data_IF_265777269956
#
_entry.id   IF_265777269956
#
_cell.length_a   1.000
_cell.length_b   1.000
_cell.length_c   1.000
_cell.angle_alpha   90.00
_cell.angle_beta   90.00
_cell.angle_gamma   90.00
#
_symmetry.space_group_name_H-M   'P 1'
#
loop_
_entity.id
_entity.type
_entity.pdbx_description
1 polymer ?
#
# COMPACT_ATOMS: atom_id res chain seq x y z
N UNK A 1 17.08 11.42 5.42
CA UNK A 1 17.70 12.00 4.27
C UNK A 1 18.88 12.99 4.79
N UNK A 2 20.31 12.42 4.18
CA UNK A 2 21.16 13.54 4.29
C UNK A 2 20.73 14.82 3.46
N UNK A 3 20.78 15.84 4.35
CA UNK A 3 20.85 17.60 3.37
C UNK A 3 22.22 17.48 3.11
N UNK A 4 21.66 18.42 1.74
CA UNK A 4 22.74 18.64 0.76
C UNK A 4 23.35 20.14 0.76
N UNK A 5 21.98 20.46 0.87
CA UNK A 5 21.79 22.08 0.79
C UNK A 5 20.50 22.98 1.27
N UNK A 6 20.49 23.92 2.02
CA UNK A 6 19.28 24.86 1.88
C UNK A 6 19.40 25.72 1.14
N UNK A 7 18.32 25.68 0.48
CA UNK A 7 17.72 26.66 -0.66
C UNK A 7 16.51 27.95 0.02
N UNK A 8 16.00 27.67 1.22
CA UNK A 8 15.55 28.74 1.85
C UNK A 8 15.19 28.23 3.45
N UNK A 9 14.45 29.25 3.47
CA UNK A 9 13.95 29.30 4.76
C UNK A 9 13.68 27.48 5.69
N UNK A 10 13.11 26.61 5.18
CA UNK A 10 12.09 25.80 4.85
C UNK A 10 12.29 24.61 3.51
N UNK A 11 13.19 25.38 2.86
CA UNK A 11 13.53 23.99 1.23
C UNK A 11 14.89 23.49 1.73
N UNK A 12 14.82 22.43 1.47
CA UNK A 12 16.20 21.81 1.77
C UNK A 12 16.51 20.60 -0.06
N UNK A 13 17.63 20.83 -0.44
CA UNK A 13 17.75 19.71 -1.42
C UNK A 13 18.79 18.74 -0.37
N UNK A 14 17.73 17.46 -0.53
CA UNK A 14 18.00 16.37 -0.15
C UNK A 14 19.36 15.28 -0.88
N UNK A 15 19.98 14.36 -0.05
CA UNK A 15 20.37 13.38 -0.61
C UNK A 15 19.56 12.26 -1.17
N UNK A 16 18.87 12.06 -1.95
CA UNK A 16 17.88 11.00 -2.29
C UNK A 16 18.44 9.72 -2.80
N UNK A 17 18.12 8.87 -2.45
CA UNK A 17 18.39 6.96 -2.74
C UNK A 17 18.18 6.85 -4.20
N UNK A 18 18.46 5.96 -5.01
CA UNK A 18 18.37 5.75 -6.00
C UNK A 18 16.79 5.64 -6.75
N UNK A 19 16.24 4.70 -5.83
CA UNK A 19 14.72 4.69 -5.70
C UNK A 19 13.87 5.64 -5.72
N UNK A 20 14.29 6.78 -5.43
CA UNK A 20 13.73 8.20 -5.31
C UNK A 20 14.37 9.10 -6.57
N UNK A 21 15.38 8.54 -7.38
CA UNK A 21 16.12 9.29 -8.81
C UNK A 21 15.05 10.06 -9.23
N UNK A 22 14.16 9.87 -9.22
CA UNK A 22 13.00 10.70 -10.53
C UNK A 22 12.10 11.58 -9.42
N UNK A 23 12.09 12.01 -8.42
CA UNK A 23 11.46 13.18 -7.39
C UNK A 23 12.78 14.18 -7.71
N UNK A 24 12.34 14.91 -7.89
CA UNK A 24 12.87 16.08 -7.41
C UNK A 24 13.97 16.08 -6.13
N UNK A 25 14.57 16.24 -5.50
CA UNK A 25 15.48 16.04 -4.44
C UNK A 25 15.41 17.45 -3.62
N UNK A 26 14.52 18.17 -3.86
CA UNK A 26 13.97 19.85 -3.42
C UNK A 26 13.04 19.41 -2.74
N UNK A 27 12.55 19.65 -1.20
CA UNK A 27 11.50 19.16 -0.93
C UNK A 27 11.45 20.59 0.32
N UNK A 28 10.55 20.66 0.41
CA UNK A 28 9.84 21.71 1.28
C UNK A 28 9.48 21.07 2.79
N UNK A 29 10.32 21.29 3.78
CA UNK A 29 10.47 20.78 5.12
C UNK A 29 9.32 21.28 5.94
N UNK A 30 8.41 21.16 6.47
CA UNK A 30 7.83 21.53 7.39
C UNK A 30 7.85 21.33 8.59
N UNK A 31 7.88 21.86 10.02
CA UNK A 31 8.12 21.19 11.20
C UNK A 31 7.11 20.64 12.32
N UNK A 32 6.76 19.10 12.02
CA UNK A 32 5.62 18.69 12.58
C UNK A 32 5.71 18.96 13.79
N UNK A 33 4.40 18.59 14.21
CA UNK A 33 4.67 18.56 15.96
C UNK A 33 5.50 17.19 16.28
N UNK A 34 5.84 17.24 17.37
CA UNK A 34 6.89 16.08 18.02
C UNK A 34 5.62 15.21 18.21
N UNK A 35 6.14 14.09 17.63
CA UNK A 35 5.65 12.75 17.60
C UNK A 35 5.80 12.00 19.09
N UNK A 36 5.25 11.38 19.71
CA UNK A 36 5.21 10.88 21.16
C UNK A 36 5.10 9.18 21.02
N UNK A 37 5.51 8.43 19.54
CA UNK A 37 5.66 7.49 19.74
C UNK A 37 7.38 6.81 20.26
N UNK A 38 6.39 5.87 20.99
CA UNK A 38 7.50 4.74 21.67
C UNK A 38 9.19 4.01 20.36
N UNK A 39 8.36 3.52 19.33
CA UNK A 39 9.15 3.41 18.56
C UNK A 39 9.14 4.06 16.98
N UNK A 40 10.45 4.46 16.25
CA UNK A 40 10.41 5.16 15.27
C UNK A 40 9.65 4.76 14.26
N UNK A 41 8.50 5.55 13.44
CA UNK A 41 7.78 5.12 12.90
C UNK A 41 8.09 5.44 11.43
N UNK A 42 9.60 5.21 11.35
CA UNK A 42 10.05 5.52 9.97
C UNK A 42 10.04 4.33 8.78
N UNK A 43 9.00 5.11 7.66
CA UNK A 43 8.93 3.89 6.65
C UNK A 43 10.43 3.54 6.12
N UNK A 44 10.56 2.15 6.15
CA UNK A 44 11.76 1.82 5.30
C UNK A 44 11.30 1.98 3.81
N UNK A 45 12.21 2.45 3.21
CA UNK A 45 11.92 2.93 1.65
C UNK A 45 12.64 1.44 1.02
N UNK A 46 12.95 0.57 1.39
CA UNK A 46 13.61 -0.72 0.82
C UNK A 46 12.54 -1.59 0.30
N UNK A 47 12.32 -1.56 -0.63
CA UNK A 47 11.48 -1.99 -1.60
C UNK A 47 9.60 -0.91 -2.05
N UNK A 48 9.96 0.12 -1.85
CA UNK A 48 9.34 1.34 -2.40
C UNK A 48 8.96 1.21 -3.87
N UNK A 49 8.53 0.76 -4.49
CA UNK A 49 8.25 0.44 -6.51
C UNK A 49 7.40 1.68 -6.52
N UNK A 50 8.18 2.52 -7.07
CA UNK A 50 7.24 3.40 -7.99
C UNK A 50 7.24 3.99 -9.40
N UNK A 51 5.96 3.58 -10.33
CA UNK A 51 5.68 3.07 -11.72
C UNK A 51 6.42 4.24 -12.25
N UNK A 52 6.40 4.47 -13.76
CA UNK A 52 6.98 5.85 -14.13
C UNK A 52 5.77 6.77 -13.87
N UNK A 53 5.04 6.88 -13.61
CA UNK A 53 4.42 7.95 -13.30
C UNK A 53 4.58 8.39 -11.57
N UNK A 54 5.16 7.62 -10.93
CA UNK A 54 5.55 8.02 -9.28
C UNK A 54 4.21 6.96 -8.07
N UNK A 55 3.41 6.03 -8.87
CA UNK A 55 2.52 5.62 -8.41
C UNK A 55 3.32 4.66 -7.58
N UNK A 56 2.69 4.41 -6.37
CA UNK A 56 3.05 3.34 -5.51
C UNK A 56 1.98 2.43 -5.19
N UNK A 57 2.34 1.54 -6.26
CA UNK A 57 1.37 -0.20 -6.04
C UNK A 57 1.69 -1.14 -5.13
N UNK A 58 0.69 -1.09 -3.74
CA UNK A 58 1.02 -2.48 -2.96
C UNK A 58 0.47 -3.54 -3.96
N UNK A 59 1.17 -4.83 -4.27
CA UNK A 59 0.42 -6.00 -5.05
C UNK A 59 -0.58 -6.56 -4.18
N UNK A 60 -2.09 -7.04 -4.29
CA UNK A 60 -2.80 -8.27 -3.87
C UNK A 60 -1.98 -9.71 -3.62
N UNK A 61 -2.18 -10.09 -2.50
CA UNK A 61 -1.52 -11.42 -2.36
C UNK A 61 -2.69 -12.34 -3.29
N UNK A 62 -3.19 -12.22 -2.18
CA UNK A 62 -4.83 -13.15 -1.99
C UNK A 62 -5.79 -13.05 -1.20
N UNK A 63 -7.54 -13.27 -1.90
CA UNK A 63 -8.66 -12.83 -1.32
C UNK A 63 -8.61 -13.88 -0.20
N UNK A 64 -8.12 -13.79 0.78
CA UNK A 64 -7.92 -14.07 2.10
C UNK A 64 -10.07 -14.52 2.97
N UNK A 65 -10.38 -14.10 2.64
CA UNK A 65 -12.01 -13.95 3.26
C UNK A 65 -13.29 -13.17 2.50
N UNK A 66 -14.40 -13.73 2.16
CA UNK A 66 -15.24 -13.05 1.68
C UNK A 66 -16.62 -12.68 2.70
N UNK A 67 -17.30 -11.69 2.37
CA UNK A 67 -18.16 -11.16 3.28
C UNK A 67 -19.46 -10.54 2.33
N UNK A 68 -20.61 -10.68 2.78
CA UNK A 68 -22.11 -9.61 2.54
C UNK A 68 -22.31 -8.73 3.11
N UNK A 69 -22.02 -7.35 2.64
CA UNK A 69 -22.50 -6.22 4.05
C UNK A 69 -24.01 -6.36 3.23
N UNK A 70 -25.07 -6.31 4.22
CA UNK A 70 -26.40 -6.23 4.13
C UNK A 70 -27.17 -4.83 4.28
N UNK A 71 -27.24 -4.01 3.99
CA UNK A 71 -27.89 -2.90 3.76
C UNK A 71 -29.44 -2.79 3.32
N UNK A 72 -30.52 -1.71 4.61
CA UNK A 72 -31.51 -1.80 3.97
C UNK A 72 -32.41 -2.10 2.76
N UNK A 73 -31.69 -1.59 1.51
CA UNK A 73 -31.96 -1.94 0.17
C UNK A 73 -30.98 -2.51 -0.57
N UNK A 74 -30.00 -2.70 0.05
CA UNK A 74 -28.61 -3.42 -1.21
C UNK A 74 -27.87 -4.36 -0.14
N UNK A 75 -27.34 -5.57 -1.00
CA UNK A 75 -26.58 -6.48 -0.46
C UNK A 75 -25.14 -6.05 -1.05
N UNK A 76 -24.09 -5.83 -0.52
CA UNK A 76 -22.72 -5.32 -1.02
C UNK A 76 -21.61 -6.64 -0.67
N UNK A 77 -21.09 -7.48 -1.45
CA UNK A 77 -20.32 -8.33 -1.72
C UNK A 77 -19.01 -7.69 -1.15
N UNK A 78 -17.91 -7.95 -0.20
CA UNK A 78 -16.50 -7.69 -0.07
C UNK A 78 -15.88 -8.70 0.02
N UNK A 79 -14.78 -9.04 -0.46
CA UNK A 79 -13.12 -9.62 -0.26
C UNK A 79 -12.51 -9.12 0.74
N UNK A 80 -11.64 -9.64 1.69
CA UNK A 80 -10.78 -9.40 2.42
C UNK A 80 -9.84 -9.75 2.05
N UNK A 81 -8.77 -8.94 1.19
CA UNK A 81 -7.62 -8.85 0.90
C UNK A 81 -6.22 -8.49 1.31
N UNK A 82 -5.28 -9.50 1.44
CA UNK A 82 -4.19 -9.17 2.15
C UNK A 82 -2.95 -8.69 0.93
N UNK A 83 -2.33 -8.02 1.56
CA UNK A 83 -1.38 -6.85 0.46
C UNK A 83 -0.19 -7.29 1.03
N UNK A 84 0.83 -7.15 -0.19
CA UNK A 84 2.08 -7.53 0.36
C UNK A 84 2.63 -6.39 0.73
N UNK A 85 2.51 -5.37 1.72
CA UNK A 85 3.09 -4.91 2.83
C UNK A 85 4.07 -5.01 3.65
N UNK A 86 5.37 -4.25 3.42
CA UNK A 86 6.78 -4.94 4.03
C UNK A 86 6.33 -4.60 5.76
N UNK A 87 5.92 -3.84 6.13
CA UNK A 87 5.42 -3.68 7.33
C UNK A 87 4.40 -4.63 7.77
N UNK A 88 4.24 -5.83 7.36
CA UNK A 88 3.90 -7.33 7.62
C UNK A 88 2.37 -7.08 6.67
N UNK A 89 1.68 -8.60 6.99
CA UNK A 89 0.46 -8.53 6.38
C UNK A 89 -0.91 -7.41 6.87
N UNK A 90 -0.62 -6.30 5.47
CA UNK A 90 -2.03 -5.46 5.60
C UNK A 90 -3.25 -6.26 5.05
N UNK A 91 -4.29 -5.63 5.24
CA UNK A 91 -5.75 -6.43 5.25
C UNK A 91 -7.15 -5.34 5.17
N UNK A 92 -7.37 -5.25 3.92
CA UNK A 92 -8.33 -3.91 3.63
C UNK A 92 -9.82 -5.22 3.25
N UNK A 93 -10.85 -4.34 2.85
CA UNK A 93 -12.41 -5.05 2.98
C UNK A 93 -12.20 -4.39 1.59
N UNK A 94 -12.37 -5.04 0.73
CA UNK A 94 -12.85 -3.85 -1.07
C UNK A 94 -14.22 -4.79 -1.70
N UNK A 95 -14.55 -3.93 -2.57
CA UNK A 95 -15.72 -4.23 -2.93
C UNK A 95 -15.86 -5.18 -3.99
N UNK A 96 -16.26 -6.88 -4.62
CA UNK A 96 -15.83 -7.85 -4.81
C UNK A 96 -15.74 -7.46 -6.28
N UNK A 97 -16.72 -6.87 -6.71
CA UNK A 97 -16.81 -6.66 -8.32
C UNK A 97 -16.10 -5.40 -8.75
N UNK A 98 -15.35 -4.70 -7.98
CA UNK A 98 -14.07 -3.41 -8.52
C UNK A 98 -12.90 -4.32 -8.79
N UNK A 99 -12.92 -5.01 -7.84
CA UNK A 99 -11.77 -5.53 -7.43
C UNK A 99 -11.50 -6.56 -7.89
N UNK A 100 -12.80 -7.90 -8.72
CA UNK A 100 -12.50 -8.62 -9.83
C UNK A 100 -11.97 -7.88 -10.92
N UNK A 101 -12.25 -6.83 -11.30
CA UNK A 101 -11.99 -6.16 -12.40
C UNK A 101 -10.59 -5.94 -12.48
N UNK A 102 -10.28 -5.39 -11.53
CA UNK A 102 -8.40 -5.04 -11.48
C UNK A 102 -7.90 -6.27 -11.16
N UNK A 103 -8.11 -6.84 -10.74
CA UNK A 103 -7.14 -8.26 -10.41
C UNK A 103 -8.14 -9.65 -10.72
N UNK A 104 -8.27 -10.03 -12.15
CA UNK A 104 -9.14 -11.26 -12.49
C UNK A 104 -8.56 -12.63 -12.16
N UNK A 105 -6.93 -12.03 -11.52
CA UNK A 105 -6.44 -13.77 -11.59
C UNK A 105 -6.87 -14.21 -10.33
N UNK A 106 -7.09 -13.27 -9.36
CA UNK A 106 -6.93 -13.50 -7.77
C UNK A 106 -8.15 -14.46 -7.81
N UNK A 107 -9.07 -14.58 -8.34
CA UNK A 107 -10.70 -15.28 -8.58
C UNK A 107 -10.59 -16.29 -9.42
N UNK A 108 -9.65 -16.89 -10.05
CA UNK A 108 -9.62 -17.83 -10.78
C UNK A 108 -8.91 -19.00 -10.02
N UNK A 109 -8.22 -18.80 -8.81
CA UNK A 109 -7.78 -19.80 -7.80
C UNK A 109 -8.77 -20.93 -7.41
N UNK A 110 -9.48 -20.55 -6.85
CA UNK A 110 -10.39 -20.69 -5.75
C UNK A 110 -10.97 -22.30 -6.32
N UNK A 111 -11.56 -22.61 -7.72
CA UNK A 111 -12.31 -23.70 -8.04
C UNK A 111 -11.47 -24.83 -7.43
N UNK A 112 -10.53 -24.86 -6.73
CA UNK A 112 -9.68 -26.74 -6.81
C UNK A 112 -9.49 -27.08 -5.12
N UNK A 113 -10.46 -26.25 -4.42
CA UNK A 113 -10.83 -27.23 -3.08
C UNK A 113 -12.11 -27.71 -3.05
N UNK A 114 -12.06 -28.80 -3.74
CA UNK A 114 -13.03 -29.52 -3.10
C UNK A 114 -12.08 -30.64 -2.41
N UNK A 115 -12.94 -30.84 -0.86
CA UNK A 115 -12.16 -32.00 0.27
C UNK A 115 -12.44 -33.33 -0.34
N UNK A 116 -11.82 -34.15 -0.52
CA UNK A 116 -11.64 -35.80 -0.33
C UNK A 116 -11.32 -36.14 0.77
N UNK A 117 -12.32 -36.08 1.99
CA UNK A 117 -11.81 -36.88 3.27
C UNK A 117 -12.12 -38.27 2.71
N UNK A 118 -11.05 -39.39 3.46
CA UNK A 118 -11.56 -40.79 3.97
C UNK A 118 -11.00 -40.73 5.41
#
# INVERSE_FOLDING_TARGET
FKVLERVGDVTYKLNLPEELSRVHNTFYVSNLKKCHADEPLAVSLDGLHFDDKLHFVEEPVEIVDREVKRLKQSQIPLVKVRWNSKRGPEFTWEREDQFQKKYPHLFAKTASSSNVTS
#
